data_IF_391451102448
#
_entry.id   IF_391451102448
#
_cell.length_a   1.000
_cell.length_b   1.000
_cell.length_c   1.000
_cell.angle_alpha   90.00
_cell.angle_beta   90.00
_cell.angle_gamma   90.00
#
_symmetry.space_group_name_H-M   'P 1'
#
loop_
_entity.id
_entity.type
_entity.pdbx_description
1 polymer ?
#
# COMPACT_ATOMS: atom_id res chain seq x y z
N UNK A 1 -10.13 -2.10 4.23
CA UNK A 1 -9.38 -3.57 4.34
C UNK A 1 -7.92 -3.55 3.64
N UNK A 2 -7.47 -4.59 3.41
CA UNK A 2 -6.34 -5.00 2.34
C UNK A 2 -6.61 -6.36 2.30
N UNK A 3 -6.40 -6.24 0.54
CA UNK A 3 -6.17 -7.00 -0.16
C UNK A 3 -5.21 -8.06 -0.46
N UNK A 4 -5.35 -9.37 0.00
CA UNK A 4 -4.51 -10.19 -0.31
C UNK A 4 -4.65 -11.36 -1.24
N UNK A 5 -3.54 -11.80 -2.06
CA UNK A 5 -3.91 -12.73 -2.90
C UNK A 5 -4.29 -14.09 -2.48
N UNK A 6 -4.99 -14.53 -1.84
CA UNK A 6 -5.81 -15.56 -1.32
C UNK A 6 -7.20 -15.33 -1.07
N UNK A 7 -7.23 -14.19 0.45
CA UNK A 7 -8.54 -14.21 1.47
C UNK A 7 -8.68 -12.04 1.67
N UNK A 8 -9.55 -11.61 1.60
CA UNK A 8 -9.85 -10.51 1.85
C UNK A 8 -9.43 -10.30 3.70
N UNK A 9 -8.03 -10.06 4.07
CA UNK A 9 -7.98 -10.11 5.05
C UNK A 9 -8.24 -8.66 5.98
N UNK A 10 -9.23 -8.52 6.60
CA UNK A 10 -8.89 -7.69 8.01
C UNK A 10 -7.99 -7.11 8.64
N UNK A 11 -7.66 -5.83 8.46
CA UNK A 11 -6.48 -5.01 8.79
C UNK A 11 -6.64 -4.17 9.51
N UNK A 12 -6.26 -3.85 10.96
CA UNK A 12 -6.29 -2.49 11.81
C UNK A 12 -5.08 -1.46 10.84
N UNK A 13 -5.48 -0.62 10.30
CA UNK A 13 -4.17 0.34 10.06
C UNK A 13 -4.22 1.05 11.18
N UNK A 14 -3.08 2.24 11.73
CA UNK A 14 -2.99 3.21 12.32
C UNK A 14 -1.86 4.05 12.29
N UNK A 15 -2.36 5.34 11.87
CA UNK A 15 -1.68 6.65 11.15
C UNK A 15 -1.07 7.10 11.71
N UNK A 16 0.20 7.33 12.55
CA UNK A 16 1.19 8.57 13.62
C UNK A 16 1.50 9.31 12.47
N UNK A 17 1.93 10.22 12.66
CA UNK A 17 3.07 11.30 12.62
C UNK A 17 4.13 11.20 11.44
N UNK A 18 4.49 10.13 12.03
CA UNK A 18 6.10 9.46 11.20
C UNK A 18 6.05 8.09 10.99
N UNK A 19 5.10 6.88 11.30
CA UNK A 19 4.93 5.75 11.28
C UNK A 19 3.00 5.65 10.71
N UNK A 20 3.15 4.67 9.72
CA UNK A 20 1.91 3.49 9.51
C UNK A 20 2.30 2.34 10.45
N UNK A 21 1.78 2.30 11.03
CA UNK A 21 1.48 0.82 11.51
C UNK A 21 0.09 0.01 11.48
N UNK A 22 0.41 -1.41 10.85
CA UNK A 22 -0.71 -1.86 10.12
C UNK A 22 -0.63 -3.65 10.73
N UNK A 23 -1.31 -4.17 11.16
CA UNK A 23 -2.11 -5.55 11.86
C UNK A 23 -2.78 -6.57 12.21
N UNK A 24 -2.70 -7.24 11.85
CA UNK A 24 -4.03 -8.73 11.89
C UNK A 24 -4.80 -8.20 13.40
N UNK A 25 -5.98 -8.28 13.15
CA UNK A 25 -6.82 -7.87 14.33
C UNK A 25 -7.19 -9.29 15.19
N UNK A 26 -6.84 -10.02 16.27
CA UNK A 26 -7.10 -11.12 16.39
C UNK A 26 -8.50 -10.48 17.79
N UNK A 27 -8.29 -9.79 18.78
CA UNK A 27 -9.20 -9.53 18.98
C UNK A 27 -9.63 -8.09 18.86
N UNK A 28 -10.74 -7.44 18.04
CA UNK A 28 -11.05 -6.05 18.09
C UNK A 28 -10.95 -5.32 19.70
N UNK A 29 -10.26 -4.51 19.49
CA UNK A 29 -9.98 -3.38 20.87
C UNK A 29 -8.97 -3.84 21.35
N UNK A 30 -8.37 -5.19 21.55
CA UNK A 30 -7.65 -5.58 22.43
C UNK A 30 -6.38 -6.39 22.05
N UNK A 31 -6.25 -7.20 20.61
CA UNK A 31 -5.43 -7.89 20.94
C UNK A 31 -5.04 -7.71 19.31
N UNK A 32 -3.81 -7.30 18.68
CA UNK A 32 -3.10 -7.05 17.14
C UNK A 32 -2.17 -8.08 17.07
N UNK A 33 -2.16 -8.76 16.46
CA UNK A 33 -0.73 -9.71 16.05
C UNK A 33 -0.31 -9.29 14.25
N UNK A 34 0.79 -9.47 14.39
CA UNK A 34 1.61 -9.83 13.13
C UNK A 34 1.51 -8.21 12.81
N UNK A 35 2.07 -6.99 13.52
CA UNK A 35 1.74 -5.99 13.52
C UNK A 35 3.28 -5.08 12.60
N UNK A 36 3.37 -4.74 11.57
CA UNK A 36 4.14 -4.15 10.76
C UNK A 36 4.49 -2.49 10.99
N UNK A 37 5.41 -2.22 10.98
CA UNK A 37 5.80 -0.55 11.46
C UNK A 37 6.44 -0.10 9.74
N UNK A 38 5.68 0.87 9.22
CA UNK A 38 6.35 1.42 7.99
C UNK A 38 6.28 2.63 8.14
N UNK A 39 7.93 3.40 8.19
CA UNK A 39 8.53 4.74 8.36
C UNK A 39 7.34 5.83 7.17
N UNK A 40 6.87 7.14 7.33
CA UNK A 40 6.16 7.91 6.27
C UNK A 40 7.37 8.32 5.11
N UNK A 41 8.71 8.56 5.96
CA UNK A 41 9.54 8.89 4.97
C UNK A 41 9.88 7.82 4.10
N UNK A 42 9.47 6.54 3.92
CA UNK A 42 9.14 5.30 2.96
C UNK A 42 8.25 5.00 2.07
N UNK A 43 6.87 6.17 2.28
CA UNK A 43 5.97 5.55 1.84
C UNK A 43 5.88 6.13 0.32
N UNK A 44 5.62 5.21 -0.38
CA UNK A 44 4.76 6.13 -1.80
C UNK A 44 3.10 5.73 -1.95
N UNK A 45 2.37 6.66 -2.27
CA UNK A 45 1.25 6.58 -2.00
C UNK A 45 0.50 6.77 -3.71
N UNK A 46 -0.53 5.54 -4.67
CA UNK A 46 -0.89 5.93 -5.53
C UNK A 46 -2.41 5.64 -5.84
N UNK A 47 -3.18 6.24 -6.08
CA UNK A 47 -4.54 6.28 -5.81
C UNK A 47 -4.65 5.31 -7.28
N UNK A 48 -5.48 4.05 -6.76
CA UNK A 48 -6.00 2.96 -7.55
C UNK A 48 -6.94 3.67 -8.45
N UNK A 49 -7.42 3.16 -9.66
CA UNK A 49 -8.75 2.78 -10.11
C UNK A 49 -9.76 2.49 -9.81
N UNK A 50 -10.47 2.96 -9.14
CA UNK A 50 -11.71 2.36 -8.93
C UNK A 50 -12.15 0.81 -9.99
N UNK A 51 -12.19 -0.48 -9.31
CA UNK A 51 -12.72 -1.44 -9.87
C UNK A 51 -14.13 -2.07 -9.38
N UNK A 52 -14.69 -2.43 -10.19
CA UNK A 52 -16.23 -3.39 -9.56
C UNK A 52 -16.04 -4.21 -7.72
N UNK A 53 -14.69 -4.54 -8.19
CA UNK A 53 -14.13 -5.67 -6.84
C UNK A 53 -13.33 -4.46 -6.17
N UNK A 54 -13.09 -3.42 -6.18
CA UNK A 54 -12.15 -2.79 -5.00
C UNK A 54 -12.46 -1.07 -5.01
N UNK A 55 -13.87 -0.35 -5.37
CA UNK A 55 -14.38 0.49 -5.06
C UNK A 55 -13.45 1.33 -3.74
N UNK A 56 -12.91 2.88 -3.94
CA UNK A 56 -12.68 3.13 -2.90
C UNK A 56 -11.09 2.92 -2.60
N UNK A 57 -10.40 1.88 -3.09
CA UNK A 57 -8.94 1.92 -3.04
C UNK A 57 -7.86 2.80 -3.37
N UNK A 58 -6.74 2.64 -2.59
CA UNK A 58 -5.56 2.92 -3.30
C UNK A 58 -4.42 2.25 -2.72
N UNK A 59 -2.98 2.44 -3.59
CA UNK A 59 -1.89 1.61 -3.25
C UNK A 59 -1.11 2.34 -2.30
N UNK A 60 -0.86 1.65 -1.24
CA UNK A 60 0.64 2.31 -0.40
C UNK A 60 1.97 1.50 -0.60
N UNK A 61 2.81 1.43 -1.28
CA UNK A 61 4.28 0.95 -1.82
C UNK A 61 5.44 1.75 -0.54
N UNK A 62 6.13 0.52 0.27
CA UNK A 62 7.23 0.95 0.43
C UNK A 62 8.44 -0.31 0.06
N UNK A 63 9.62 0.43 0.23
CA UNK A 63 10.90 -0.54 0.01
C UNK A 63 10.55 -2.30 0.44
N UNK A 64 9.95 -2.51 1.53
CA UNK A 64 9.63 -3.71 2.14
C UNK A 64 8.49 -4.28 1.22
N UNK A 65 7.42 -3.63 0.85
CA UNK A 65 6.31 -4.32 0.68
C UNK A 65 5.46 -3.11 -0.38
N UNK A 66 4.53 -3.81 -1.19
CA UNK A 66 3.39 -3.15 -1.93
C UNK A 66 1.96 -3.58 -1.41
N UNK A 67 1.17 -2.96 -1.16
CA UNK A 67 -0.36 -3.76 -1.17
C UNK A 67 -1.53 -2.37 -1.28
N UNK A 68 -2.94 -3.39 -1.54
CA UNK A 68 -3.35 -2.51 -1.82
C UNK A 68 -4.90 -2.22 -0.64
N UNK A 69 -5.29 -1.18 0.06
CA UNK A 69 -6.00 -0.58 0.79
C UNK A 69 -7.15 -0.09 0.39
N UNK A 70 -8.42 -0.56 1.08
CA UNK A 70 -9.83 -0.55 0.37
C UNK A 70 -10.46 0.39 1.73
N UNK A 71 -10.88 1.76 1.48
CA UNK A 71 -12.13 2.40 2.60
C UNK A 71 -12.66 1.83 2.57
N UNK A 72 -14.25 1.94 3.40
CA UNK A 72 -15.69 1.52 3.25
C UNK A 72 -16.48 2.72 2.59
N UNK A 73 -16.14 4.01 2.49
CA UNK A 73 -16.63 4.68 1.54
C UNK A 73 -15.49 5.82 0.67
N UNK A 74 -16.33 7.03 0.41
CA UNK A 74 -15.05 7.62 -0.93
C UNK A 74 -14.75 8.75 -0.08
N UNK A 75 -15.50 9.17 1.14
CA UNK A 75 -15.26 10.19 2.29
C UNK A 75 -14.38 9.66 3.12
N UNK A 76 -14.15 8.26 3.28
CA UNK A 76 -13.01 7.97 4.50
C UNK A 76 -11.61 7.74 3.71
N UNK A 77 -11.68 7.65 2.06
CA UNK A 77 -10.63 7.14 1.76
C UNK A 77 -10.20 8.58 1.07
N UNK A 78 -10.98 9.80 0.47
CA UNK A 78 -10.49 11.36 0.53
C UNK A 78 -9.59 11.56 2.04
N UNK A 79 -10.44 11.53 3.24
CA UNK A 79 -9.54 12.04 4.35
C UNK A 79 -8.18 10.90 4.71
N UNK A 80 -8.66 9.96 4.65
CA UNK A 80 -6.95 8.85 4.71
C UNK A 80 -5.84 9.64 4.25
N UNK A 81 -6.15 9.71 2.78
CA UNK A 81 -5.20 10.11 1.63
C UNK A 81 -4.73 11.57 1.93
N UNK A 82 -5.87 12.38 1.93
CA UNK A 82 -4.82 13.51 3.02
C UNK A 82 -4.81 13.53 3.73
N UNK A 83 -4.38 12.77 5.28
CA UNK A 83 -3.96 12.96 6.35
C UNK A 83 -2.38 12.49 6.08
N UNK A 84 -2.31 11.08 4.76
CA UNK A 84 -1.04 10.28 4.39
C UNK A 84 -0.49 11.41 3.78
N UNK A 85 -0.86 11.96 3.10
CA UNK A 85 -0.15 12.99 2.13
C UNK A 85 0.07 13.97 2.97
N UNK A 86 -0.03 14.54 4.60
CA UNK A 86 -0.18 15.84 5.29
C UNK A 86 1.03 15.14 6.12
N UNK A 87 0.93 14.03 6.72
CA UNK A 87 2.14 13.37 7.66
C UNK A 87 3.47 13.09 6.91
N UNK A 88 3.64 12.65 5.82
CA UNK A 88 4.78 12.30 4.72
C UNK A 88 5.40 13.68 4.69
N UNK A 89 4.33 14.51 4.17
CA UNK A 89 5.36 16.00 3.96
C UNK A 89 5.85 16.58 5.16
N UNK A 90 5.35 16.38 6.34
CA UNK A 90 5.88 16.12 8.02
C UNK A 90 6.69 15.89 8.03
N UNK A 91 6.68 14.48 7.64
CA UNK A 91 7.82 13.91 7.86
C UNK A 91 8.87 13.68 7.35
N UNK A 92 8.95 14.08 5.92
CA UNK A 92 10.15 14.71 5.18
C UNK A 92 10.61 16.05 5.50
N UNK A 93 10.08 16.55 6.12
CA UNK A 93 11.15 18.11 6.69
C UNK A 93 10.70 19.06 5.69
N UNK A 94 9.73 19.01 4.80
CA UNK A 94 9.20 20.42 3.66
C UNK A 94 10.10 20.65 2.73
N UNK A 95 11.61 19.85 2.76
CA UNK A 95 12.21 19.65 1.51
C UNK A 95 11.86 18.30 0.51
N UNK A 96 12.06 18.97 -1.04
CA UNK A 96 11.42 18.37 -1.97
C UNK A 96 12.26 17.17 -2.12
N UNK A 97 12.78 16.86 -1.20
CA UNK A 97 14.41 15.81 -1.38
C UNK A 97 13.65 14.01 -1.43
N UNK A 98 13.35 13.73 -2.51
CA UNK A 98 13.81 12.53 -3.46
C UNK A 98 13.24 11.46 -2.81
N UNK A 99 12.32 10.61 -3.37
CA UNK A 99 11.46 9.48 -3.02
C UNK A 99 12.70 8.14 -2.92
N UNK A 100 13.17 7.87 -1.95
CA UNK A 100 13.99 6.87 -2.11
C UNK A 100 13.83 5.53 -2.76
N UNK A 101 14.26 5.09 -3.39
CA UNK A 101 13.93 4.22 -4.74
C UNK A 101 12.69 2.96 -3.79
N UNK A 102 11.67 3.16 -4.45
CA UNK A 102 10.25 2.46 -4.08
C UNK A 102 10.25 1.10 -4.81
N UNK A 103 10.45 0.15 -3.70
CA UNK A 103 9.99 -0.84 -4.53
C UNK A 103 9.35 -1.25 -5.76
N UNK A 104 9.13 -1.84 -6.40
CA UNK A 104 8.50 -2.25 -7.58
C UNK A 104 6.91 -2.37 -7.41
N UNK A 105 6.31 -2.07 -8.34
CA UNK A 105 5.05 -2.35 -8.64
C UNK A 105 4.73 -3.56 -8.33
N UNK A 106 3.71 -4.25 -7.87
CA UNK A 106 3.61 -5.63 -7.44
C UNK A 106 2.23 -6.05 -8.86
N UNK A 107 2.61 -6.41 -10.46
CA UNK A 107 1.55 -6.55 -10.91
C UNK A 107 1.38 -8.25 -10.69
N UNK A 108 0.18 -8.87 -10.94
CA UNK A 108 -0.26 -10.18 -10.89
C UNK A 108 0.39 -10.86 -12.26
N UNK A 109 0.67 -12.08 -11.87
CA UNK A 109 1.43 -12.86 -12.99
C UNK A 109 0.60 -12.98 -14.43
N UNK A 110 -0.78 -13.67 -14.33
CA UNK A 110 -1.78 -13.36 -15.38
C UNK A 110 -1.66 -11.94 -16.07
N UNK A 111 -1.02 -10.57 -15.99
CA UNK A 111 -1.04 -9.54 -16.20
C UNK A 111 0.50 -8.94 -16.55
N UNK A 112 1.46 -9.59 -16.25
CA UNK A 112 2.78 -9.74 -16.05
C UNK A 112 3.63 -10.56 -17.30
N UNK A 113 2.95 -10.38 -19.06
CA UNK A 113 3.59 -11.75 -19.70
C UNK A 113 5.00 -10.74 -20.12
N UNK A 114 5.74 -9.41 -19.80
CA UNK A 114 7.09 -9.50 -19.96
C UNK A 114 7.98 -8.58 -18.64
N UNK A 115 9.33 -8.90 -18.50
CA UNK A 115 9.74 -8.27 -17.79
C UNK A 115 10.17 -6.90 -17.53
N UNK A 116 9.65 -6.01 -16.13
CA UNK A 116 9.21 -4.74 -16.31
C UNK A 116 10.49 -3.85 -16.00
N UNK A 117 11.71 -4.66 -15.79
CA UNK A 117 12.93 -4.04 -15.55
C UNK A 117 13.59 -4.03 -17.06
N UNK A 118 13.79 -4.80 -17.38
CA UNK A 118 13.92 -4.93 -18.92
C UNK A 118 13.02 -4.52 -20.62
N UNK A 119 12.08 -4.94 -20.44
CA UNK A 119 10.94 -5.18 -21.42
C UNK A 119 11.06 -6.07 -22.27
N UNK A 120 12.46 -6.48 -22.42
CA UNK A 120 12.48 -7.20 -23.65
C UNK A 120 12.62 -8.67 -23.39
N UNK A 121 11.99 -9.74 -22.22
CA UNK A 121 12.12 -10.82 -22.08
C UNK A 121 10.91 -10.94 -21.86
N UNK A 122 10.09 -12.49 -22.35
CA UNK A 122 8.49 -12.69 -21.93
C UNK A 122 8.22 -13.39 -21.11
N UNK A 123 7.95 -13.77 -19.72
CA UNK A 123 7.42 -14.29 -18.77
C UNK A 123 6.52 -15.62 -19.59
N UNK A 124 7.14 -17.07 -19.95
CA UNK A 124 6.69 -18.38 -20.67
C UNK A 124 7.32 -18.82 -19.29
N UNK A 125 6.37 -19.69 -19.26
CA UNK A 125 5.76 -20.81 -18.37
C UNK A 125 6.39 -22.26 -19.04
N UNK A 126 7.93 -22.34 -19.35
CA UNK A 126 8.26 -23.77 -20.16
C UNK A 126 8.09 -24.73 -18.55
N UNK A 127 7.70 -26.12 -19.24
CA UNK A 127 8.07 -27.11 -18.48
C UNK A 127 8.80 -27.28 -17.91
#
# INVERSE_FOLDING_TARGET
MKVCRKKPKQRAFFLFNDILVYGQVVISGRKYSQQKIIPLNEIKITPSKDTPENPYAWLISSPKKSFVVRANSDRERQEWLAHLDRCIRYACGGTNSQHSAVAAHWVPDDKADTCMHCRSSKFSAYN
#
